data_IF_150067699381
#
_entry.id   IF_150067699381
#
_cell.length_a   1.000
_cell.length_b   1.000
_cell.length_c   1.000
_cell.angle_alpha   90.00
_cell.angle_beta   90.00
_cell.angle_gamma   90.00
#
_symmetry.space_group_name_H-M   'P 1'
#
loop_
_entity.id
_entity.type
_entity.pdbx_description
1 polymer ?
#
# COMPACT_ATOMS: atom_id res chain seq x y z
N UNK A 1 -17.37 31.42 17.89
CA UNK A 1 -17.46 30.28 18.93
C UNK A 1 -16.05 30.53 19.86
N UNK A 2 -16.25 30.57 21.29
CA UNK A 2 -15.00 31.03 22.48
C UNK A 2 -13.73 29.93 22.65
N UNK A 3 -12.90 30.54 22.37
CA UNK A 3 -11.75 30.05 22.58
C UNK A 3 -11.04 29.08 23.63
N UNK A 4 -12.19 29.26 24.39
CA UNK A 4 -12.59 28.28 25.76
C UNK A 4 -13.40 26.97 24.80
N UNK A 5 -14.29 26.98 24.69
CA UNK A 5 -14.70 26.06 24.10
C UNK A 5 -13.75 24.90 23.00
N UNK A 6 -13.12 25.87 22.09
CA UNK A 6 -12.15 25.01 21.45
C UNK A 6 -10.84 24.20 22.44
N UNK A 7 -10.34 24.92 23.46
CA UNK A 7 -9.28 24.34 24.70
C UNK A 7 -10.06 23.36 24.89
N UNK A 8 -10.92 23.55 25.78
CA UNK A 8 -11.73 22.38 26.15
C UNK A 8 -12.27 20.78 25.54
N UNK A 9 -12.45 21.43 24.40
CA UNK A 9 -12.97 20.54 23.33
C UNK A 9 -11.76 19.28 23.07
N UNK A 10 -10.20 19.79 22.62
CA UNK A 10 -9.35 19.56 22.40
C UNK A 10 -8.61 18.37 23.69
N UNK A 11 -8.82 19.37 24.68
CA UNK A 11 -7.99 18.72 26.13
C UNK A 11 -8.94 17.43 26.25
N UNK A 12 -10.44 17.30 26.29
CA UNK A 12 -11.30 16.54 26.48
C UNK A 12 -11.11 15.16 25.37
N UNK A 13 -10.79 15.41 24.14
CA UNK A 13 -10.09 14.74 22.96
C UNK A 13 -8.88 13.87 23.07
N UNK A 14 -8.14 14.75 24.17
CA UNK A 14 -6.41 14.12 23.94
C UNK A 14 -6.63 13.29 25.16
N UNK A 15 -7.43 13.35 26.20
CA UNK A 15 -7.94 12.87 27.47
C UNK A 15 -8.07 11.41 27.20
N UNK A 16 -9.77 11.42 26.17
CA UNK A 16 -9.94 10.08 25.35
C UNK A 16 -8.77 9.30 24.57
N UNK A 17 -8.05 10.19 23.75
CA UNK A 17 -7.13 9.30 22.88
C UNK A 17 -6.28 9.16 23.62
N UNK A 18 -5.65 9.54 24.42
CA UNK A 18 -4.50 9.14 25.17
C UNK A 18 -5.34 8.13 26.79
N UNK A 19 -6.25 8.04 27.09
CA UNK A 19 -6.88 6.60 27.93
C UNK A 19 -6.82 5.88 26.77
N UNK A 20 -7.32 5.97 26.08
CA UNK A 20 -7.98 4.84 24.60
C UNK A 20 -6.78 4.03 23.97
N UNK A 21 -5.70 4.78 23.74
CA UNK A 21 -4.71 4.57 23.61
C UNK A 21 -4.02 3.48 24.60
N UNK A 22 -3.85 4.17 25.83
CA UNK A 22 -2.85 3.22 27.40
C UNK A 22 -4.46 1.84 27.01
N UNK A 23 -5.52 2.07 27.28
CA UNK A 23 -6.13 0.66 26.78
C UNK A 23 -6.00 0.13 25.86
N UNK A 24 -5.42 0.39 24.82
CA UNK A 24 -5.29 -0.58 23.10
C UNK A 24 -3.65 -0.96 23.55
N UNK A 25 -2.65 -0.05 23.89
CA UNK A 25 -1.36 -0.48 24.30
C UNK A 25 -0.99 -1.69 25.28
N UNK A 26 -2.08 -1.62 26.37
CA UNK A 26 -1.88 -2.37 27.70
C UNK A 26 -2.56 -3.85 27.31
N UNK A 27 -3.70 -3.77 26.63
CA UNK A 27 -4.16 -5.21 26.07
C UNK A 27 -3.35 -5.77 25.03
N UNK A 28 -3.06 -5.11 23.83
CA UNK A 28 -1.45 -5.30 22.74
C UNK A 28 -0.47 -6.44 23.48
N UNK A 29 -0.23 -6.00 24.41
CA UNK A 29 0.85 -6.32 25.21
C UNK A 29 0.62 -7.95 26.36
N UNK A 30 -1.00 -7.31 27.07
CA UNK A 30 -1.18 -8.56 27.62
C UNK A 30 -2.34 -9.36 27.91
N UNK A 31 -3.12 -8.55 26.84
CA UNK A 31 -4.70 -9.39 26.50
C UNK A 31 -4.20 -10.24 25.13
N UNK A 32 -3.51 -9.91 24.14
CA UNK A 32 -3.51 -10.26 22.34
C UNK A 32 -2.69 -11.97 22.84
N UNK A 33 -3.56 -12.61 22.22
CA UNK A 33 -2.66 -13.70 21.61
C UNK A 33 -1.88 -13.78 20.44
N UNK A 34 -1.26 -13.26 20.40
CA UNK A 34 -0.18 -13.19 19.72
C UNK A 34 0.38 -14.54 19.06
N UNK A 35 0.06 -15.63 19.08
CA UNK A 35 0.07 -16.95 19.05
C UNK A 35 -0.62 -17.02 17.64
N UNK A 36 -2.00 -16.64 17.58
CA UNK A 36 -2.54 -16.78 16.26
C UNK A 36 -2.47 -15.92 15.24
N UNK A 37 -1.72 -15.08 15.60
CA UNK A 37 -1.00 -13.99 14.28
C UNK A 37 0.31 -14.67 14.09
N UNK A 38 0.92 -15.20 14.92
CA UNK A 38 1.93 -16.22 14.01
C UNK A 38 1.89 -17.28 13.30
N UNK A 39 0.62 -18.22 13.71
CA UNK A 39 0.53 -19.24 13.30
C UNK A 39 -0.01 -19.50 11.58
N UNK A 40 -0.42 -17.98 11.81
CA UNK A 40 -1.29 -17.64 10.47
C UNK A 40 -0.35 -16.57 9.63
N UNK A 41 0.60 -16.03 10.20
CA UNK A 41 1.63 -15.24 9.45
C UNK A 41 1.70 -15.39 7.78
N UNK A 42 2.32 -16.62 7.38
CA UNK A 42 2.08 -16.86 6.13
C UNK A 42 1.02 -16.61 5.11
N UNK A 43 -0.12 -17.08 5.54
CA UNK A 43 -1.67 -17.01 5.55
C UNK A 43 -1.97 -15.28 5.00
N UNK A 44 -1.41 -14.39 5.85
CA UNK A 44 -1.72 -13.00 6.03
C UNK A 44 -1.00 -12.24 5.16
N UNK A 45 0.41 -12.98 4.70
CA UNK A 45 1.62 -12.33 3.99
C UNK A 45 0.82 -12.62 2.60
N UNK A 46 0.92 -14.11 2.06
CA UNK A 46 0.77 -14.29 0.70
C UNK A 46 -0.50 -15.41 0.72
N UNK A 47 -1.44 -15.59 1.51
CA UNK A 47 -2.80 -16.38 1.10
C UNK A 47 -2.45 -17.64 0.98
N UNK A 48 -2.75 -18.15 -0.02
CA UNK A 48 -3.19 -19.97 -0.19
C UNK A 48 -2.27 -20.18 -1.68
N UNK A 49 -1.03 -19.40 -1.28
CA UNK A 49 -0.20 -19.39 -2.83
C UNK A 49 0.76 -21.03 -2.11
N UNK A 50 0.76 -21.64 -3.36
CA UNK A 50 1.92 -22.77 -3.06
C UNK A 50 2.80 -22.49 -2.08
N UNK A 51 2.62 -23.53 -1.54
CA UNK A 51 4.11 -23.29 -0.17
C UNK A 51 5.98 -23.58 -0.97
N UNK A 52 5.73 -24.18 -2.39
CA UNK A 52 6.75 -24.82 -3.04
C UNK A 52 7.32 -23.11 -3.62
N UNK A 53 6.38 -21.82 -4.09
CA UNK A 53 6.38 -20.72 -5.13
C UNK A 53 6.28 -19.73 -4.36
N UNK A 54 6.11 -19.57 -2.50
CA UNK A 54 6.01 -18.75 -1.79
C UNK A 54 7.19 -18.10 -1.53
N UNK A 55 8.27 -18.32 -2.53
CA UNK A 55 9.52 -17.45 -2.61
C UNK A 55 8.87 -16.03 -3.06
N UNK A 56 8.48 -16.40 -4.40
CA UNK A 56 7.87 -15.24 -5.38
C UNK A 56 7.32 -14.25 -4.83
N UNK A 57 5.88 -14.21 -4.32
CA UNK A 57 5.06 -13.38 -3.16
C UNK A 57 5.91 -12.50 -2.47
N UNK A 58 6.64 -12.85 -1.61
CA UNK A 58 7.26 -12.70 -0.86
C UNK A 58 9.33 -12.08 -1.34
N UNK A 59 9.38 -12.14 -2.54
CA UNK A 59 10.46 -11.61 -3.34
C UNK A 59 9.81 -9.86 -3.54
N UNK A 60 8.37 -10.11 -3.92
CA UNK A 60 7.91 -9.06 -4.21
C UNK A 60 7.69 -8.14 -3.15
N UNK A 61 6.87 -8.52 -2.11
CA UNK A 61 6.66 -7.40 -1.15
C UNK A 61 8.54 -7.16 -0.57
N UNK A 62 9.19 -7.85 -0.33
CA UNK A 62 10.73 -7.71 -0.18
C UNK A 62 11.25 -6.70 -0.86
N UNK A 63 10.73 -6.45 -2.64
CA UNK A 63 10.92 -5.32 -3.26
C UNK A 63 9.99 -4.16 -3.08
N UNK A 64 8.90 -4.53 -2.79
CA UNK A 64 8.36 -3.31 -2.43
C UNK A 64 8.71 -2.41 -1.72
N UNK A 65 9.05 -3.19 -0.25
CA UNK A 65 9.83 -2.63 0.93
C UNK A 65 10.89 -2.17 0.65
N UNK A 66 12.05 -2.56 -0.08
CA UNK A 66 13.07 -1.77 -0.25
C UNK A 66 13.00 -0.64 -1.10
N UNK A 67 11.95 -0.49 -2.02
CA UNK A 67 11.52 0.29 -2.85
C UNK A 67 11.19 1.85 -2.01
N UNK A 68 10.17 1.48 -0.78
CA UNK A 68 9.82 2.33 -0.12
C UNK A 68 10.82 2.75 1.05
N UNK A 69 11.84 1.87 1.49
CA UNK A 69 12.95 2.67 2.05
C UNK A 69 13.66 3.44 1.31
N UNK A 70 13.86 2.79 -0.19
CA UNK A 70 14.86 3.71 -0.87
C UNK A 70 14.08 5.14 -0.77
N UNK A 71 12.79 5.02 -1.05
CA UNK A 71 12.15 6.66 -1.49
C UNK A 71 12.43 7.17 -0.03
N UNK A 72 12.05 6.93 1.08
CA UNK A 72 12.05 7.79 2.35
C UNK A 72 13.32 8.10 2.60
N UNK A 73 14.56 7.25 2.31
CA UNK A 73 16.22 7.51 3.12
C UNK A 73 17.00 7.58 1.59
N UNK A 74 16.81 7.24 0.64
CA UNK A 74 17.67 6.88 -0.52
C UNK A 74 18.11 8.30 -0.92
N UNK A 75 19.18 8.58 -1.73
CA UNK A 75 20.31 9.77 -2.15
C UNK A 75 18.96 10.98 -2.74
N UNK A 76 19.38 12.16 -2.39
CA UNK A 76 18.34 13.36 -2.73
C UNK A 76 18.62 13.90 -3.81
N UNK A 77 19.85 13.45 -4.48
CA UNK A 77 20.33 13.64 -5.80
C UNK A 77 19.48 13.98 -7.10
N UNK A 78 19.14 14.66 -7.62
CA UNK A 78 18.25 15.10 -8.84
C UNK A 78 18.16 14.16 -9.83
N UNK A 79 18.80 13.02 -9.96
CA UNK A 79 18.82 12.35 -11.34
C UNK A 79 18.29 11.03 -10.30
N UNK A 80 18.42 10.88 -8.67
CA UNK A 80 17.67 9.58 -8.00
C UNK A 80 16.18 9.68 -8.01
N UNK A 81 15.83 10.91 -8.03
CA UNK A 81 14.62 11.01 -7.75
C UNK A 81 13.89 11.22 -9.16
N UNK A 82 14.26 11.54 -10.25
CA UNK A 82 13.69 11.06 -11.78
C UNK A 82 13.80 9.65 -12.03
N UNK A 83 14.35 8.98 -11.61
CA UNK A 83 14.30 7.60 -11.50
C UNK A 83 13.06 6.44 -10.66
N UNK A 84 12.83 7.21 -10.18
CA UNK A 84 12.23 7.16 -8.99
C UNK A 84 10.78 6.21 -9.06
N UNK A 85 9.75 7.56 -10.11
CA UNK A 85 8.78 6.99 -10.29
C UNK A 85 8.45 6.14 -11.67
N UNK A 86 9.29 5.50 -12.64
CA UNK A 86 9.87 4.41 -13.59
C UNK A 86 10.43 3.29 -12.63
N UNK A 87 10.56 3.43 -11.73
CA UNK A 87 10.61 2.12 -11.09
C UNK A 87 9.60 1.29 -10.10
N UNK A 88 8.89 2.36 -9.66
CA UNK A 88 7.20 2.34 -9.14
C UNK A 88 6.35 1.69 -9.86
N UNK A 89 6.37 2.24 -10.86
CA UNK A 89 5.85 1.92 -12.40
C UNK A 89 5.89 0.55 -12.58
N UNK A 90 7.52 0.31 -12.58
CA UNK A 90 7.72 -1.41 -12.99
C UNK A 90 7.25 -2.24 -11.78
N UNK A 91 7.25 -1.73 -10.67
CA UNK A 91 7.09 -2.74 -9.20
C UNK A 91 5.43 -3.38 -9.56
N UNK A 92 4.35 -2.77 -10.42
CA UNK A 92 2.89 -3.52 -10.87
C UNK A 92 3.64 -4.67 -12.02
N UNK A 93 3.83 -4.55 -13.03
CA UNK A 93 4.31 -5.24 -14.04
C UNK A 93 4.77 -6.60 -13.06
N UNK A 94 6.20 -6.41 -12.57
CA UNK A 94 7.20 -7.09 -11.58
C UNK A 94 6.42 -8.04 -11.29
N UNK A 95 5.76 -7.72 -10.28
CA UNK A 95 4.39 -8.18 -9.53
C UNK A 95 3.66 -9.18 -9.87
N UNK A 96 2.81 -8.65 -11.26
CA UNK A 96 1.62 -9.33 -11.84
C UNK A 96 2.72 -11.27 -12.44
N UNK A 97 4.17 -10.78 -12.71
CA UNK A 97 4.90 -11.56 -13.39
C UNK A 97 5.17 -12.63 -12.43
N UNK A 98 5.78 -12.09 -11.52
CA UNK A 98 6.17 -13.30 -10.37
C UNK A 98 5.24 -13.63 -9.69
N UNK A 99 3.92 -13.31 -9.78
CA UNK A 99 2.77 -14.28 -8.67
C UNK A 99 1.78 -14.82 -10.21
N UNK A 100 1.74 -14.10 -11.21
CA UNK A 100 1.18 -15.24 -12.73
C UNK A 100 2.29 -16.62 -12.76
N UNK A 101 3.49 -15.47 -12.98
CA UNK A 101 3.91 -16.98 -13.52
C UNK A 101 4.53 -16.71 -15.17
N UNK A 102 5.00 -17.99 -15.95
CA UNK A 102 5.50 -17.97 -17.17
C UNK A 102 6.74 -16.85 -17.31
N UNK A 103 7.00 -17.10 -18.34
CA UNK A 103 8.74 -16.87 -19.01
C UNK A 103 9.49 -17.99 -18.07
N UNK A 104 9.42 -19.25 -18.23
CA UNK A 104 10.45 -20.12 -16.89
C UNK A 104 9.63 -20.25 -15.76
N UNK A 105 9.24 -19.58 -15.15
CA UNK A 105 8.28 -19.56 -13.87
C UNK A 105 6.78 -20.61 -13.65
N UNK A 106 6.55 -21.40 -13.23
CA UNK A 106 5.46 -22.55 -13.22
C UNK A 106 4.24 -21.76 -12.96
N UNK A 107 3.41 -21.60 -13.57
CA UNK A 107 1.96 -20.56 -13.95
C UNK A 107 0.98 -21.05 -12.93
N UNK A 108 0.39 -19.87 -11.81
CA UNK A 108 -0.30 -20.00 -11.03
C UNK A 108 -1.74 -19.25 -10.91
N UNK A 109 -2.34 -19.89 -10.90
CA UNK A 109 -3.87 -19.15 -10.68
C UNK A 109 -4.15 -18.23 -9.83
N UNK A 110 -4.87 -17.29 -9.86
CA UNK A 110 -5.33 -16.23 -9.09
C UNK A 110 -6.40 -16.47 -8.39
N UNK A 111 -6.63 -17.65 -7.90
CA UNK A 111 -7.17 -17.86 -7.21
C UNK A 111 -6.90 -18.38 -6.03
N UNK A 112 -5.44 -18.32 -6.15
CA UNK A 112 -4.39 -18.53 -5.20
C UNK A 112 -3.52 -17.29 -4.58
N UNK A 113 -3.73 -15.93 -5.33
CA UNK A 113 -3.46 -15.15 -4.59
C UNK A 113 -4.14 -14.69 -3.57
N UNK A 114 -3.81 -14.11 -2.30
CA UNK A 114 -4.52 -13.54 -1.39
C UNK A 114 -3.30 -12.89 -0.47
N UNK A 115 -3.94 -12.31 0.54
CA UNK A 115 -3.06 -11.57 1.69
C UNK A 115 -2.49 -10.38 1.11
N UNK A 116 -1.85 -10.01 1.97
CA UNK A 116 -1.33 -8.38 1.70
C UNK A 116 0.13 -8.33 0.27
N UNK A 117 0.13 -9.59 -0.08
CA UNK A 117 0.78 -9.62 -1.32
C UNK A 117 -0.43 -9.30 -2.88
N UNK A 118 -1.55 -9.79 -2.44
CA UNK A 118 -3.18 -9.36 -3.62
C UNK A 118 -3.00 -7.71 -3.14
N UNK A 119 -3.55 -7.18 -1.79
CA UNK A 119 -3.66 -5.79 -1.41
C UNK A 119 -2.44 -4.86 -2.29
N UNK A 120 -1.15 -5.08 -2.23
CA UNK A 120 -0.24 -4.17 -2.67
C UNK A 120 0.06 -4.46 -4.00
N UNK A 121 -0.53 -5.63 -4.68
CA UNK A 121 -0.77 -5.55 -6.54
C UNK A 121 -1.65 -4.92 -6.58
N UNK A 122 -2.67 -5.07 -6.02
CA UNK A 122 -4.22 -4.27 -6.29
C UNK A 122 -4.19 -2.74 -6.16
N UNK A 123 -3.37 -1.97 -5.07
CA UNK A 123 -2.62 -1.07 -4.75
C UNK A 123 -2.20 -0.43 -5.74
N UNK A 124 -0.64 -1.31 -6.47
CA UNK A 124 0.13 -1.24 -7.16
C UNK A 124 -0.61 -0.30 -8.43
N UNK A 125 -1.47 -1.42 -9.44
CA UNK A 125 -2.09 -1.65 -10.25
C UNK A 125 -3.15 -0.66 -10.31
N UNK A 126 -4.00 -0.27 -9.46
CA UNK A 126 -5.00 1.01 -9.05
C UNK A 126 -4.26 2.41 -9.14
N UNK A 127 -3.19 2.68 -8.59
CA UNK A 127 -2.19 3.24 -8.61
C UNK A 127 -1.89 4.23 -9.85
N UNK A 128 -1.67 2.47 -10.74
CA UNK A 128 -1.00 3.16 -12.15
C UNK A 128 -2.11 3.03 -13.05
N UNK A 129 -2.92 3.34 -12.78
CA UNK A 129 -4.42 3.42 -13.60
C UNK A 129 -4.84 4.75 -12.93
N UNK A 130 -4.57 5.27 -12.09
CA UNK A 130 -5.45 5.88 -11.45
C UNK A 130 -4.61 7.57 -11.78
N UNK A 131 -3.24 7.79 -12.13
CA UNK A 131 -2.48 8.26 -12.47
C UNK A 131 -2.35 9.35 -13.60
N UNK A 132 -2.35 8.66 -14.65
CA UNK A 132 -2.82 9.09 -15.96
C UNK A 132 -4.56 9.55 -16.01
N UNK A 133 -5.04 8.68 -15.49
CA UNK A 133 -6.96 9.36 -15.61
C UNK A 133 -6.47 10.67 -14.90
N UNK A 134 -6.00 10.69 -13.59
CA UNK A 134 -5.70 12.22 -12.68
C UNK A 134 -5.60 13.48 -13.64
N UNK A 135 -4.38 12.63 -14.43
CA UNK A 135 -3.40 14.30 -15.22
C UNK A 135 -4.38 14.09 -16.41
N UNK A 136 -5.41 13.39 -17.24
CA UNK A 136 -6.00 13.16 -18.16
C UNK A 136 -7.09 14.64 -17.87
N UNK A 137 -7.89 14.20 -16.48
CA UNK A 137 -8.92 15.01 -16.01
C UNK A 137 -8.45 16.67 -15.77
N UNK A 138 -7.45 16.37 -15.18
CA UNK A 138 -6.94 17.71 -14.88
C UNK A 138 -6.52 18.53 -16.38
N UNK A 139 -5.75 18.07 -16.88
CA UNK A 139 -5.89 18.29 -18.35
C UNK A 139 -7.11 18.97 -19.20
N UNK A 140 -8.25 17.97 -18.47
CA UNK A 140 -9.92 18.48 -19.27
C UNK A 140 -10.14 19.45 -18.80
N UNK A 141 -10.17 19.39 -17.30
CA UNK A 141 -11.10 21.27 -16.68
C UNK A 141 -9.89 22.04 -16.87
N UNK A 142 -8.96 21.90 -17.76
CA UNK A 142 -8.51 23.61 -18.34
C UNK A 142 -8.54 23.49 -19.59
N UNK A 143 -9.35 22.40 -20.26
CA UNK A 143 -9.82 23.03 -21.35
C UNK A 143 -10.77 23.88 -22.13
N UNK A 144 -11.01 24.74 -22.81
CA UNK A 144 -11.94 25.43 -22.97
C UNK A 144 -13.21 25.05 -23.95
N UNK A 145 -13.13 23.64 -24.09
CA UNK A 145 -14.69 22.94 -24.40
C UNK A 145 -14.80 22.42 -23.25
N UNK A 146 -16.63 22.76 -23.50
CA UNK A 146 -17.66 22.85 -22.19
C UNK A 146 -17.62 21.61 -22.61
N UNK A 147 -17.51 20.59 -22.88
CA UNK A 147 -17.63 18.79 -22.50
C UNK A 147 -17.17 18.21 -21.36
N UNK A 148 -15.95 18.85 -21.71
CA UNK A 148 -14.52 18.07 -21.40
C UNK A 148 -14.24 18.91 -19.82
N UNK A 149 -14.97 20.16 -19.82
CA UNK A 149 -14.80 20.95 -18.74
C UNK A 149 -15.79 20.48 -17.91
N UNK A 150 -16.78 20.20 -18.17
CA UNK A 150 -18.32 19.55 -17.12
C UNK A 150 -17.95 17.87 -17.05
N UNK A 151 -17.26 17.23 -17.58
CA UNK A 151 -17.01 15.70 -17.26
C UNK A 151 -15.75 15.40 -16.36
N UNK A 152 -14.80 16.35 -16.18
CA UNK A 152 -13.85 15.93 -15.21
C UNK A 152 -13.83 16.88 -13.61
#
# INVERSE_FOLDING_TARGET
MTRWADRLITLLLLVLLGWGGWGLLHWLMHGAEWSVVRANLPLYAVGSYPSDQRWRPLLWIGSCLVMVVLTLVGPRGASWRRFLPSLWIAMAPLGLWLLAGGLGLLPVGTRHWGGLTLTLLLTAGSGLLALPLGVLLALGRRSDLPVLRWSS
#
